data_IF_661141725923
#
_entry.id   IF_661141725923
#
_cell.length_a   1.000
_cell.length_b   1.000
_cell.length_c   1.000
_cell.angle_alpha   90.00
_cell.angle_beta   90.00
_cell.angle_gamma   90.00
#
_symmetry.space_group_name_H-M   'P 1'
#
loop_
_entity.id
_entity.type
_entity.pdbx_description
1 polymer ?
#
# COMPACT_ATOMS: atom_id res chain seq x y z
N UNK A 1 8.16 -9.46 3.16
CA UNK A 1 7.27 -9.02 4.26
C UNK A 1 6.82 -10.81 4.77
N UNK A 2 6.52 -10.39 6.06
CA UNK A 2 6.07 -11.68 6.94
C UNK A 2 4.81 -11.89 6.37
N UNK A 3 4.33 -13.61 6.75
CA UNK A 3 3.27 -14.23 6.84
C UNK A 3 2.24 -13.43 7.44
N UNK A 4 2.51 -13.09 8.70
CA UNK A 4 1.59 -12.06 9.04
C UNK A 4 0.66 -10.84 9.13
N UNK A 5 1.56 -10.15 8.86
CA UNK A 5 1.44 -9.12 7.83
C UNK A 5 0.54 -9.38 6.73
N UNK A 6 1.30 -10.48 5.78
CA UNK A 6 0.17 -10.43 4.57
C UNK A 6 -0.84 -10.95 5.29
N UNK A 7 -1.08 -11.78 5.90
CA UNK A 7 -2.77 -12.38 6.32
C UNK A 7 -3.28 -11.20 6.63
N UNK A 8 -2.87 -10.02 7.65
CA UNK A 8 -3.43 -8.49 8.21
C UNK A 8 -4.04 -7.67 6.79
N UNK A 9 -3.36 -7.63 6.01
CA UNK A 9 -3.76 -6.84 4.59
C UNK A 9 -4.60 -7.42 3.60
N UNK A 10 -4.80 -9.10 3.67
CA UNK A 10 -5.36 -9.26 3.08
C UNK A 10 -7.08 -9.92 3.67
N UNK A 11 -6.70 -9.76 5.03
CA UNK A 11 -7.99 -9.94 5.77
C UNK A 11 -9.01 -8.28 5.61
N UNK A 12 -8.51 -7.02 5.85
CA UNK A 12 -8.89 -5.99 5.68
C UNK A 12 -9.32 -5.59 3.69
N UNK A 13 -8.85 -6.54 3.31
CA UNK A 13 -8.79 -6.29 2.12
C UNK A 13 -9.94 -7.54 1.35
N UNK A 14 -10.39 -8.16 2.15
CA UNK A 14 -11.89 -9.11 1.85
C UNK A 14 -12.48 -8.80 1.39
N UNK A 15 -12.93 -7.78 1.55
CA UNK A 15 -14.31 -7.25 1.68
C UNK A 15 -14.56 -6.46 0.18
N UNK A 16 -13.25 -5.84 -0.02
CA UNK A 16 -12.66 -5.40 -1.50
C UNK A 16 -12.52 -6.39 -2.43
N UNK A 17 -12.41 -7.36 -2.10
CA UNK A 17 -12.31 -9.03 -2.50
C UNK A 17 -13.36 -9.37 -2.94
N UNK A 18 -14.28 -9.04 -3.58
CA UNK A 18 -15.68 -9.18 -3.96
C UNK A 18 -15.14 -10.41 -5.50
N UNK A 19 -15.63 -11.57 -5.62
CA UNK A 19 -15.69 -12.81 -6.14
C UNK A 19 -16.06 -12.34 -7.63
N UNK A 20 -15.27 -12.34 -8.68
CA UNK A 20 -15.61 -12.23 -9.99
C UNK A 20 -15.12 -10.78 -10.25
N UNK A 21 -14.16 -9.75 -9.94
CA UNK A 21 -13.34 -8.63 -10.44
C UNK A 21 -11.88 -8.97 -10.36
N UNK A 22 -11.27 -9.45 -11.69
CA UNK A 22 -10.00 -9.37 -12.26
C UNK A 22 -9.45 -8.16 -11.58
N UNK A 23 -9.98 -7.11 -11.65
CA UNK A 23 -9.61 -5.60 -11.51
C UNK A 23 -8.89 -5.15 -10.34
N UNK A 24 -9.43 -5.88 -8.83
CA UNK A 24 -9.65 -5.65 -7.76
C UNK A 24 -8.35 -6.55 -7.22
N UNK A 25 -8.30 -7.79 -8.06
CA UNK A 25 -7.11 -8.86 -7.56
C UNK A 25 -5.93 -8.05 -8.05
N UNK A 26 -5.76 -7.14 -8.87
CA UNK A 26 -4.40 -7.08 -9.55
C UNK A 26 -4.47 -5.25 -8.41
N UNK A 27 -5.27 -4.67 -8.11
CA UNK A 27 -5.44 -3.90 -6.86
C UNK A 27 -4.31 -3.88 -5.72
N UNK A 28 -4.83 -5.52 -5.58
CA UNK A 28 -4.41 -6.08 -3.70
C UNK A 28 -3.06 -6.22 -4.22
N UNK A 29 -2.31 -7.39 -5.06
CA UNK A 29 -1.45 -7.11 -5.64
C UNK A 29 -0.39 -6.05 -5.76
N UNK A 30 -0.99 -4.88 -6.76
CA UNK A 30 -0.03 -3.80 -6.04
C UNK A 30 0.46 -2.97 -5.18
N UNK A 31 -1.09 -2.87 -4.30
CA UNK A 31 -0.47 -2.53 -2.89
C UNK A 31 0.09 -4.08 -1.73
N UNK A 32 0.43 -4.44 -1.83
CA UNK A 32 1.36 -5.57 -1.48
C UNK A 32 2.72 -5.29 -1.61
N UNK A 33 2.88 -5.12 -3.12
CA UNK A 33 4.11 -4.78 -3.84
C UNK A 33 4.54 -3.22 -3.35
N UNK A 34 3.71 -2.33 -2.92
CA UNK A 34 3.42 -1.29 -2.35
C UNK A 34 4.39 -1.40 -1.24
N UNK A 35 3.76 -2.17 -0.16
CA UNK A 35 4.10 -2.15 1.18
C UNK A 35 5.37 -2.94 1.40
N UNK A 36 5.76 -4.20 0.85
CA UNK A 36 6.69 -4.74 0.21
C UNK A 36 7.94 -4.20 -0.16
N UNK A 37 7.89 -3.27 -1.00
CA UNK A 37 8.82 -2.57 -0.93
C UNK A 37 9.05 -1.12 -0.13
N UNK A 38 8.16 -0.69 0.82
CA UNK A 38 8.36 0.37 1.75
C UNK A 38 9.15 -0.63 2.87
N UNK A 39 8.46 -1.92 3.16
CA UNK A 39 9.22 -2.67 4.63
C UNK A 39 10.82 -2.96 3.97
N UNK A 40 11.02 -3.78 2.84
CA UNK A 40 12.31 -3.50 2.37
C UNK A 40 13.51 -2.45 2.62
N UNK A 41 13.06 -1.25 2.43
CA UNK A 41 13.48 0.05 2.55
C UNK A 41 13.68 0.73 3.37
N UNK A 42 12.51 0.39 4.53
CA UNK A 42 12.62 1.06 5.92
C UNK A 42 12.48 -0.05 7.20
N UNK A 43 13.73 -0.31 7.43
CA UNK A 43 14.15 -0.97 8.72
C UNK A 43 12.98 -0.67 9.90
N UNK A 44 12.99 0.22 10.34
CA UNK A 44 12.64 1.11 11.28
C UNK A 44 10.96 0.41 11.24
N UNK A 45 10.39 0.54 10.65
CA UNK A 45 8.91 0.30 10.49
C UNK A 45 8.78 -1.29 11.13
N UNK A 46 9.43 -2.00 10.85
CA UNK A 46 9.31 -3.31 11.29
C UNK A 46 8.12 -4.27 10.55
N UNK A 47 7.68 -4.05 9.67
CA UNK A 47 6.39 -4.00 8.50
C UNK A 47 4.81 -4.23 9.61
N UNK A 48 5.45 -2.88 10.88
CA UNK A 48 3.92 -2.97 11.25
C UNK A 48 3.69 -1.72 10.55
N UNK A 49 2.45 -2.28 9.89
CA UNK A 49 1.41 -1.12 9.24
C UNK A 49 1.09 0.29 9.86
N UNK A 50 0.89 -0.09 11.15
CA UNK A 50 0.45 1.30 11.42
C UNK A 50 1.69 2.56 12.14
N UNK A 51 2.97 1.98 11.83
CA UNK A 51 4.22 2.59 11.30
C UNK A 51 4.17 3.39 10.19
N UNK A 52 3.92 2.59 9.08
CA UNK A 52 3.37 3.37 7.31
C UNK A 52 2.96 4.49 7.70
N UNK A 53 3.60 5.83 7.72
CA UNK A 53 3.10 6.93 7.66
C UNK A 53 3.63 7.58 6.46
N UNK A 54 3.27 8.93 6.85
CA UNK A 54 3.87 9.89 5.18
C UNK A 54 5.26 9.99 5.13
N UNK A 55 6.45 9.63 5.78
CA UNK A 55 7.73 9.87 5.83
C UNK A 55 7.93 8.47 4.57
N UNK A 56 7.52 7.26 5.47
CA UNK A 56 7.71 6.18 3.98
C UNK A 56 6.81 6.18 3.05
N UNK A 57 5.62 6.76 2.99
CA UNK A 57 5.28 6.79 1.63
C UNK A 57 5.85 7.66 0.92
N UNK A 58 6.43 9.09 0.99
CA UNK A 58 7.11 9.90 0.53
C UNK A 58 8.67 9.28 0.02
N UNK A 59 9.26 8.38 0.86
CA UNK A 59 10.42 7.45 0.04
C UNK A 59 10.17 6.35 -0.93
N UNK A 60 8.74 5.69 -0.52
CA UNK A 60 8.16 5.20 -1.94
C UNK A 60 8.08 6.00 -3.07
N UNK A 61 7.28 6.81 -3.14
CA UNK A 61 7.37 7.81 -4.09
C UNK A 61 8.43 8.76 -4.92
N UNK A 62 9.95 9.27 -3.83
CA UNK A 62 10.67 9.07 -4.55
C UNK A 62 11.55 7.81 -5.22
N UNK A 63 11.17 6.67 -4.70
CA UNK A 63 11.97 5.45 -6.12
C UNK A 63 11.21 5.11 -6.83
N UNK A 64 10.25 5.30 -6.90
CA UNK A 64 9.24 4.97 -8.16
C UNK A 64 9.14 6.23 -9.20
N UNK A 65 10.23 7.47 -8.68
CA UNK A 65 9.73 8.06 -9.74
C UNK A 65 9.66 8.31 -11.45
N UNK A 66 10.55 7.12 -11.75
CA UNK A 66 10.74 7.05 -13.37
C UNK A 66 9.22 6.56 -13.55
N UNK A 67 8.11 5.77 -12.51
CA UNK A 67 6.67 5.96 -13.33
C UNK A 67 5.95 6.63 -13.52
N UNK A 68 5.14 6.39 -14.70
CA UNK A 68 4.13 7.38 -15.21
C UNK A 68 3.19 7.85 -14.27
N UNK A 69 2.75 9.45 -14.08
CA UNK A 69 1.70 10.01 -13.47
C UNK A 69 1.03 9.09 -13.15
N UNK A 70 0.15 8.79 -14.32
CA UNK A 70 -0.98 7.74 -14.35
C UNK A 70 -1.00 6.82 -13.15
N UNK A 71 0.36 5.89 -13.55
CA UNK A 71 0.90 4.65 -12.79
C UNK A 71 0.61 4.83 -11.23
N UNK A 72 1.24 5.69 -10.90
CA UNK A 72 1.67 7.01 -9.53
C UNK A 72 0.21 6.89 -8.69
N UNK A 73 -0.40 7.41 -9.78
CA UNK A 73 -2.26 7.76 -9.44
C UNK A 73 -3.16 6.89 -8.96
N UNK A 74 -2.93 6.05 -10.03
CA UNK A 74 -3.22 4.65 -9.52
C UNK A 74 -2.81 3.86 -8.20
N UNK A 75 -1.58 3.94 -8.33
CA UNK A 75 -1.49 3.45 -6.51
C UNK A 75 -1.79 3.36 -5.34
N UNK A 76 -1.49 5.35 -5.42
CA UNK A 76 -1.84 6.36 -4.49
C UNK A 76 -3.43 6.25 -4.37
N UNK A 77 -4.52 5.84 -5.24
CA UNK A 77 -5.98 5.75 -4.77
C UNK A 77 -5.95 4.27 -4.08
N UNK A 78 -4.87 3.48 -4.40
CA UNK A 78 -5.33 1.83 -3.62
C UNK A 78 -4.61 2.13 -2.40
N UNK A 79 -3.45 2.82 -2.00
CA UNK A 79 -2.82 3.13 -0.96
C UNK A 79 -3.78 3.68 0.26
N UNK A 80 -4.46 4.71 -0.35
CA UNK A 80 -5.58 5.60 0.15
C UNK A 80 -6.73 4.55 0.56
N UNK A 81 -7.44 3.80 -0.36
CA UNK A 81 -8.56 3.10 0.08
C UNK A 81 -8.16 1.89 0.84
N UNK A 82 -7.21 1.50 0.86
CA UNK A 82 -6.41 0.58 2.12
C UNK A 82 -6.32 1.19 3.57
N UNK A 83 -5.61 2.60 3.10
CA UNK A 83 -5.52 3.37 4.77
C UNK A 83 -7.02 3.75 5.32
N UNK A 84 -7.87 3.84 4.48
CA UNK A 84 -8.89 3.98 5.22
C UNK A 84 -10.12 2.92 5.66
N UNK A 85 -9.62 1.63 5.26
CA UNK A 85 -10.18 0.38 5.19
C UNK A 85 -9.68 -0.30 6.58
N UNK A 86 -8.46 -0.29 6.89
CA UNK A 86 -7.44 -0.47 7.69
C UNK A 86 -7.75 0.13 9.16
N UNK A 87 -8.40 1.69 9.09
CA UNK A 87 -8.60 2.39 10.16
C UNK A 87 -7.17 2.77 10.77
N UNK A 88 -5.98 3.02 9.34
CA UNK A 88 -4.38 3.81 9.58
C UNK A 88 -4.84 5.09 9.79
N UNK A 89 -4.15 5.95 11.27
CA UNK A 89 -4.43 7.06 11.13
C UNK A 89 -2.87 7.88 10.28
N UNK A 90 -3.38 8.49 9.59
CA UNK A 90 -2.79 9.72 8.49
C UNK A 90 -3.26 9.93 7.48
N UNK A 91 -2.99 10.68 6.58
CA UNK A 91 -2.79 11.16 5.25
C UNK A 91 -1.99 10.62 4.08
N UNK A 92 -2.53 9.35 3.28
CA UNK A 92 -1.38 9.11 2.12
C UNK A 92 -1.51 10.29 1.41
N UNK A 93 -0.23 10.60 1.55
CA UNK A 93 0.44 12.08 0.29
C UNK A 93 0.54 11.68 -0.76
N UNK A 94 0.05 12.64 -1.50
CA UNK A 94 -0.26 12.48 -3.01
C UNK A 94 1.65 12.23 -3.56
N UNK A 95 1.35 11.43 -4.82
CA UNK A 95 2.55 11.27 -5.81
C UNK A 95 2.93 13.08 -6.54
N UNK A 96 4.44 13.38 -6.64
CA UNK A 96 4.88 14.17 -7.19
C UNK A 96 4.78 14.23 -8.67
#
# INVERSE_FOLDING_TARGET
MSPHTHKKIMAVMSSYLKRGIPFRKKQVRRLLAILDNIFLHEPNVGESLEKVGRRQIIGYWNRTQSESTAVRFEKYQILKLFFSAAGLRGKVPKPR
#
